data_IF_662425019569
#
_entry.id   IF_662425019569
#
_cell.length_a   1.000
_cell.length_b   1.000
_cell.length_c   1.000
_cell.angle_alpha   90.00
_cell.angle_beta   90.00
_cell.angle_gamma   90.00
#
_symmetry.space_group_name_H-M   'P 1'
#
loop_
_entity.id
_entity.type
_entity.pdbx_description
1 polymer ?
#
# COMPACT_ATOMS: atom_id res chain seq x y z
N UNK A 1 15.71 31.69 -31.54
CA UNK A 1 14.83 30.11 -31.84
C UNK A 1 15.93 29.44 -31.24
N UNK A 2 15.53 29.11 -29.55
CA UNK A 2 15.77 28.05 -28.36
C UNK A 2 15.06 27.02 -28.56
N UNK A 3 15.03 25.68 -29.01
CA UNK A 3 14.25 24.60 -28.60
C UNK A 3 14.57 24.12 -27.18
N UNK A 4 13.24 24.50 -26.38
CA UNK A 4 13.34 23.90 -25.35
C UNK A 4 12.78 22.48 -25.24
N UNK A 5 13.84 21.17 -24.94
CA UNK A 5 13.76 20.01 -24.96
C UNK A 5 12.98 19.45 -23.76
N UNK A 6 11.90 19.32 -24.21
CA UNK A 6 10.84 18.29 -22.95
C UNK A 6 11.13 16.84 -22.64
N UNK A 7 11.46 16.88 -20.96
CA UNK A 7 11.85 15.69 -20.41
C UNK A 7 10.89 14.73 -20.70
N UNK A 8 10.82 13.56 -21.18
CA UNK A 8 9.24 12.92 -21.07
C UNK A 8 9.74 11.95 -19.43
N UNK A 9 8.64 12.31 -18.23
CA UNK A 9 8.97 11.20 -16.95
C UNK A 9 9.24 9.79 -17.17
N UNK A 10 10.05 9.63 -17.38
CA UNK A 10 10.76 8.06 -16.99
C UNK A 10 9.69 7.16 -16.24
N UNK A 11 8.97 6.22 -17.14
CA UNK A 11 7.80 5.31 -16.37
C UNK A 11 9.03 4.48 -15.06
N UNK A 12 8.62 4.56 -13.76
CA UNK A 12 9.25 4.23 -13.19
C UNK A 12 8.60 2.51 -12.65
N UNK A 13 9.11 2.04 -13.79
CA UNK A 13 8.72 0.31 -13.54
C UNK A 13 9.55 -0.32 -13.06
N UNK A 14 9.28 -1.17 -11.67
CA UNK A 14 10.15 -0.81 -10.48
C UNK A 14 10.90 -2.15 -11.27
N UNK A 15 11.95 -1.86 -11.07
CA UNK A 15 13.40 -2.82 -10.75
C UNK A 15 13.13 -3.83 -10.33
N UNK A 16 12.45 -5.20 -10.28
CA UNK A 16 12.04 -6.18 -9.54
C UNK A 16 13.51 -6.87 -9.77
N UNK A 17 14.79 -6.23 -9.33
CA UNK A 17 16.45 -6.63 -9.34
C UNK A 17 16.84 -7.74 -7.80
N UNK A 18 16.86 -8.62 -7.95
CA UNK A 18 17.65 -9.87 -6.98
C UNK A 18 18.60 -8.85 -6.03
N UNK A 19 18.20 -8.61 -5.20
CA UNK A 19 19.43 -8.44 -4.01
C UNK A 19 19.88 -8.74 -3.06
N UNK A 20 21.11 -9.22 -3.29
CA UNK A 20 22.01 -9.92 -2.39
C UNK A 20 22.15 -9.48 -1.11
N UNK A 21 22.55 -9.91 0.07
CA UNK A 21 23.38 -9.78 0.99
C UNK A 21 24.15 -10.77 1.32
N UNK A 22 25.57 -10.13 1.57
CA UNK A 22 26.70 -10.65 2.02
C UNK A 22 27.02 -11.12 3.74
N UNK A 23 26.77 -12.63 3.85
CA UNK A 23 27.40 -13.26 5.41
C UNK A 23 28.01 -14.70 5.34
N UNK A 24 28.32 -14.80 6.62
CA UNK A 24 29.27 -16.06 6.78
C UNK A 24 28.16 -17.29 6.63
N UNK A 25 27.68 -17.78 5.27
CA UNK A 25 27.03 -18.67 5.29
C UNK A 25 25.73 -18.33 3.94
N UNK A 26 26.08 -19.03 3.07
CA UNK A 26 25.45 -18.76 1.59
C UNK A 26 24.83 -17.45 1.66
N UNK A 27 24.45 -16.51 0.53
CA UNK A 27 24.24 -15.53 0.47
C UNK A 27 22.76 -15.46 0.26
N UNK A 28 21.62 -14.82 1.02
CA UNK A 28 20.19 -15.24 0.74
C UNK A 28 20.04 -14.36 -0.62
N UNK A 29 18.66 -14.54 -1.26
CA UNK A 29 17.75 -13.74 -2.28
C UNK A 29 16.37 -14.28 -2.10
N UNK A 30 15.80 -12.97 -2.15
CA UNK A 30 13.83 -13.36 -2.27
C UNK A 30 13.70 -13.51 -3.58
N UNK A 31 13.58 -14.83 -4.20
CA UNK A 31 13.15 -15.04 -5.36
C UNK A 31 11.18 -15.29 -5.51
N UNK A 32 11.28 -14.66 -6.95
CA UNK A 32 9.55 -14.28 -7.72
C UNK A 32 8.80 -13.88 -6.41
N UNK A 33 9.35 -12.67 -5.83
CA UNK A 33 8.38 -11.61 -5.14
C UNK A 33 7.15 -10.94 -6.11
N UNK A 34 6.31 -11.33 -5.23
CA UNK A 34 4.94 -10.61 -5.70
C UNK A 34 4.25 -10.21 -4.46
N UNK A 35 3.78 -8.72 -5.32
CA UNK A 35 3.11 -7.68 -4.30
C UNK A 35 1.86 -7.80 -4.94
N UNK A 36 1.09 -8.03 -3.55
CA UNK A 36 -0.55 -6.97 -3.36
C UNK A 36 -0.24 -6.38 -2.84
N UNK A 37 -1.48 -5.11 -3.43
CA UNK A 37 -1.45 -3.51 -2.82
C UNK A 37 -3.03 -3.58 -3.07
N UNK A 38 -3.71 -2.49 -2.98
CA UNK A 38 -4.79 -1.68 -3.54
C UNK A 38 -4.93 -1.60 -4.81
N UNK A 39 -5.79 -1.07 -5.54
CA UNK A 39 -5.57 -0.89 -7.25
C UNK A 39 -6.95 0.09 -7.16
N UNK A 40 -6.78 1.32 -7.51
CA UNK A 40 -8.22 1.94 -8.34
C UNK A 40 -8.30 2.48 -8.98
N UNK A 41 -9.51 2.71 -10.09
CA UNK A 41 -9.67 2.79 -11.24
C UNK A 41 -11.23 3.63 -11.24
N UNK A 42 -10.99 4.55 -12.31
CA UNK A 42 -12.99 5.74 -12.39
C UNK A 42 -12.81 4.98 -13.29
N UNK A 43 -14.29 4.85 -13.55
CA UNK A 43 -15.20 4.71 -15.02
C UNK A 43 -15.83 5.94 -14.63
N UNK A 44 -16.51 6.15 -15.88
CA UNK A 44 -17.42 7.48 -16.35
C UNK A 44 -18.46 7.71 -15.28
N UNK A 45 -18.11 9.16 -15.18
CA UNK A 45 -19.31 9.14 -14.24
C UNK A 45 -20.65 9.62 -14.85
N UNK A 46 -21.63 9.08 -14.05
CA UNK A 46 -23.09 9.53 -14.60
C UNK A 46 -23.72 10.72 -14.42
N UNK A 47 -23.77 11.53 -15.27
CA UNK A 47 -24.57 12.92 -15.40
C UNK A 47 -23.69 14.46 -14.81
N UNK A 48 -23.10 13.81 -14.02
CA UNK A 48 -22.02 14.81 -13.35
C UNK A 48 -22.46 14.90 -11.46
N UNK A 49 -23.36 13.92 -11.06
CA UNK A 49 -23.76 14.07 -10.16
C UNK A 49 -22.93 12.76 -9.38
N UNK A 50 -21.93 12.21 -10.18
CA UNK A 50 -21.18 11.54 -8.99
C UNK A 50 -19.79 10.99 -9.57
N UNK A 51 -19.00 9.82 -9.13
CA UNK A 51 -18.14 8.98 -9.93
C UNK A 51 -18.43 7.95 -9.54
N UNK A 52 -17.91 6.78 -10.32
CA UNK A 52 -17.63 4.91 -10.15
C UNK A 52 -16.44 5.16 -9.66
N UNK A 53 -15.83 4.54 -8.62
CA UNK A 53 -14.95 3.56 -8.16
C UNK A 53 -14.82 2.66 -8.27
N UNK A 54 -13.78 1.84 -9.37
CA UNK A 54 -13.67 0.69 -9.37
C UNK A 54 -12.63 0.48 -8.07
N UNK A 55 -12.78 -0.70 -7.42
CA UNK A 55 -11.50 -1.19 -6.97
C UNK A 55 -11.22 -2.89 -6.84
N UNK A 56 -9.92 -2.94 -6.48
CA UNK A 56 -9.52 -4.38 -6.52
C UNK A 56 -8.44 -4.28 -4.89
N UNK A 57 -8.74 -4.87 -3.79
CA UNK A 57 -8.27 -5.08 -2.89
C UNK A 57 -7.23 -6.39 -2.99
N UNK A 58 -6.63 -6.51 -1.35
CA UNK A 58 -6.03 -7.38 -1.09
C UNK A 58 -6.91 -8.77 -1.25
N UNK A 59 -6.31 -9.99 -1.77
CA UNK A 59 -6.72 -11.05 -1.78
C UNK A 59 -7.47 -12.04 0.20
N UNK A 60 -8.39 -12.06 -0.02
CA UNK A 60 -8.78 -12.05 1.36
C UNK A 60 -9.57 -11.01 2.14
N UNK A 61 -9.28 -9.57 1.83
CA UNK A 61 -10.04 -8.67 2.06
C UNK A 61 -11.46 -8.89 2.36
N UNK A 62 -12.56 -8.58 3.82
CA UNK A 62 -13.61 -8.23 3.31
C UNK A 62 -14.15 -6.59 3.88
N UNK A 63 -14.32 -6.16 2.91
CA UNK A 63 -14.54 -4.54 2.64
C UNK A 63 -15.73 -3.93 3.87
N UNK A 64 -16.72 -4.58 3.89
CA UNK A 64 -17.70 -4.27 4.79
C UNK A 64 -17.47 -4.65 6.05
N UNK A 65 -16.97 -6.23 5.94
CA UNK A 65 -16.71 -6.60 7.70
C UNK A 65 -15.71 -5.56 8.45
N UNK A 66 -14.96 -5.31 7.22
CA UNK A 66 -13.79 -4.46 8.17
C UNK A 66 -13.86 -2.83 7.61
N UNK A 67 -14.89 -2.44 7.63
CA UNK A 67 -15.32 -1.36 7.78
C UNK A 67 -14.51 -0.24 6.78
N UNK A 68 -14.11 -1.09 5.35
CA UNK A 68 -12.89 0.09 4.72
C UNK A 68 -14.40 0.74 3.79
N UNK A 69 -13.84 1.95 3.62
CA UNK A 69 -14.30 3.19 2.86
C UNK A 69 -13.74 4.26 1.53
N UNK A 70 -14.19 4.77 0.90
CA UNK A 70 -13.40 5.44 -0.40
C UNK A 70 -13.84 7.01 0.04
N UNK A 71 -13.17 7.97 0.29
CA UNK A 71 -13.33 9.30 0.45
C UNK A 71 -12.99 10.04 -0.38
N UNK A 72 -13.91 10.58 0.07
CA UNK A 72 -13.24 12.00 -1.79
C UNK A 72 -12.74 13.44 -1.03
N UNK A 73 -11.79 13.95 -1.17
CA UNK A 73 -11.03 15.50 -1.34
C UNK A 73 -11.44 16.35 -1.59
N UNK A 74 -10.95 17.81 -1.44
CA UNK A 74 -10.65 18.95 -2.69
C UNK A 74 -9.78 18.96 -3.04
N UNK A 75 -8.28 18.34 -2.30
CA UNK A 75 -6.91 18.17 -2.44
C UNK A 75 -6.28 17.16 -2.21
N UNK A 76 -4.74 17.12 -2.12
CA UNK A 76 -3.92 16.69 -1.63
C UNK A 76 -3.91 16.55 -0.12
N UNK A 77 -4.51 17.81 0.66
CA UNK A 77 -4.07 18.65 2.10
C UNK A 77 -4.15 17.76 3.12
N UNK A 78 -5.16 16.77 2.95
CA UNK A 78 -5.37 15.27 3.65
C UNK A 78 -4.77 14.30 4.37
N UNK A 79 -3.86 14.21 3.17
CA UNK A 79 -2.54 12.75 2.77
C UNK A 79 -1.07 13.77 3.78
N UNK A 80 -1.44 14.96 3.35
CA UNK A 80 -0.10 15.43 4.14
C UNK A 80 -0.26 15.99 5.06
N UNK A 81 -1.64 16.46 5.56
CA UNK A 81 -1.72 17.85 6.94
C UNK A 81 -2.32 16.49 7.82
N UNK A 82 -2.76 15.69 7.18
CA UNK A 82 -3.34 14.56 7.71
C UNK A 82 -5.18 14.97 8.26
N UNK A 83 -6.36 13.90 7.68
CA UNK A 83 -7.40 14.06 7.65
C UNK A 83 -8.15 15.05 8.58
N UNK A 84 -7.45 15.26 9.99
CA UNK A 84 -8.34 16.22 11.43
C UNK A 84 -8.19 17.25 10.33
N UNK A 85 -7.42 17.80 9.78
CA UNK A 85 -7.26 19.66 9.63
C UNK A 85 -8.04 20.15 8.11
N UNK A 86 -8.16 18.82 7.58
CA UNK A 86 -8.85 18.84 6.14
C UNK A 86 -9.69 17.63 5.97
N UNK A 87 -11.43 18.24 6.20
CA UNK A 87 -12.40 16.74 6.42
C UNK A 87 -12.49 16.39 5.17
N UNK A 88 -13.16 15.12 4.48
CA UNK A 88 -13.61 14.75 3.30
C UNK A 88 -14.49 15.54 3.00
N UNK A 89 -14.55 15.82 2.03
CA UNK A 89 -16.11 16.24 1.10
C UNK A 89 -17.16 15.33 0.86
N UNK A 90 -17.10 14.49 1.18
CA UNK A 90 -17.95 12.61 1.61
C UNK A 90 -16.90 11.75 2.00
N UNK A 91 -17.54 10.83 2.66
CA UNK A 91 -17.17 9.59 3.37
C UNK A 91 -18.37 8.33 2.59
N UNK A 92 -17.83 7.28 2.27
CA UNK A 92 -18.87 6.46 1.15
C UNK A 92 -18.43 4.82 1.70
N UNK A 93 -18.70 4.65 2.84
CA UNK A 93 -18.69 3.27 3.28
C UNK A 93 -18.78 1.94 2.18
N UNK A 94 -17.99 1.00 2.56
CA UNK A 94 -18.25 0.07 1.38
C UNK A 94 -18.95 -0.87 1.65
N UNK A 95 -20.43 -1.44 1.41
CA UNK A 95 -21.04 -2.36 1.10
C UNK A 95 -20.74 -3.88 0.50
N UNK A 96 -21.04 -4.64 1.29
CA UNK A 96 -20.41 -6.08 0.43
C UNK A 96 -18.79 -6.55 0.76
N UNK A 97 -18.51 -7.72 0.42
CA UNK A 97 -17.48 -8.28 0.58
C UNK A 97 -16.76 -8.69 -0.77
N UNK A 98 -17.50 -8.55 -1.71
CA UNK A 98 -16.89 -8.88 -2.97
C UNK A 98 -15.65 -7.93 -3.56
N UNK A 99 -14.53 -8.54 -4.19
CA UNK A 99 -13.99 -8.29 -4.93
C UNK A 99 -13.69 -8.86 -6.57
N UNK A 100 -12.93 -8.39 -6.93
CA UNK A 100 -13.09 -6.09 -7.59
C UNK A 100 -14.35 -6.05 -6.78
N UNK A 101 -15.01 -4.80 -7.08
CA UNK A 101 -16.01 -4.06 -7.02
C UNK A 101 -15.86 -2.63 -7.38
N UNK A 102 -17.23 -2.35 -6.62
CA UNK A 102 -17.71 -0.79 -7.54
C UNK A 102 -18.05 -0.13 -6.32
N UNK A 103 -17.87 1.34 -6.10
CA UNK A 103 -18.54 1.78 -5.20
C UNK A 103 -19.12 3.38 -5.90
N UNK A 104 -19.95 3.64 -5.86
CA UNK A 104 -20.84 5.02 -6.40
C UNK A 104 -20.27 6.76 -5.08
N UNK A 105 -19.72 7.16 -5.54
CA UNK A 105 -19.01 8.39 -4.75
C UNK A 105 -20.24 9.53 -5.00
N UNK A 106 -20.89 9.73 -4.19
CA UNK A 106 -21.98 11.11 -5.09
C UNK A 106 -21.53 12.38 -4.78
N UNK A 107 -21.18 13.08 -5.47
CA UNK A 107 -20.67 14.77 -5.53
C UNK A 107 -21.28 15.83 -6.59
N UNK A 108 -21.62 16.50 -6.77
CA UNK A 108 -21.67 17.56 -7.10
C UNK A 108 -20.13 18.66 -7.74
N UNK A 109 -19.27 17.67 -8.35
CA UNK A 109 -18.45 18.56 -8.96
C UNK A 109 -18.01 19.53 -9.70
N UNK A 110 -17.69 20.42 -8.79
CA UNK A 110 -17.72 22.02 -9.04
C UNK A 110 -16.18 22.45 -9.15
N UNK A 111 -15.59 21.58 -8.37
CA UNK A 111 -13.95 22.56 -8.51
C UNK A 111 -13.42 21.77 -9.79
N UNK A 112 -11.74 21.73 -9.64
CA UNK A 112 -11.00 21.23 -10.34
C UNK A 112 -10.09 19.96 -10.74
N UNK A 113 -9.73 19.33 -9.30
CA UNK A 113 -9.08 18.55 -8.85
C UNK A 113 -9.57 18.10 -7.50
N UNK A 114 -9.73 16.49 -7.28
CA UNK A 114 -10.17 15.85 -6.49
C UNK A 114 -9.21 14.73 -5.91
N UNK A 115 -9.24 14.40 -4.91
CA UNK A 115 -8.35 13.04 -4.30
C UNK A 115 -9.45 11.91 -3.94
N UNK A 116 -9.19 11.05 -4.55
CA UNK A 116 -10.25 9.62 -4.23
C UNK A 116 -9.21 8.71 -3.15
N UNK A 117 -9.33 8.71 -1.81
CA UNK A 117 -8.86 7.30 -0.97
C UNK A 117 -9.63 6.44 -0.32
N UNK A 118 -8.62 5.00 -0.72
CA UNK A 118 -9.11 4.17 0.01
C UNK A 118 -8.63 3.84 1.24
N UNK A 119 -9.30 3.51 2.29
CA UNK A 119 -9.81 3.31 3.75
C UNK A 119 -9.46 1.57 4.13
N UNK A 120 -8.61 1.46 4.82
CA UNK A 120 -8.62 0.38 5.47
C UNK A 120 -9.17 0.16 6.85
N UNK A 121 -10.20 -0.25 7.32
CA UNK A 121 -10.93 -0.17 8.50
C UNK A 121 -11.74 1.22 8.50
N UNK A 122 -12.01 1.25 10.00
CA UNK A 122 -12.72 3.04 10.50
C UNK A 122 -12.32 4.08 10.58
N UNK A 123 -10.69 4.23 10.54
CA UNK A 123 -10.27 5.75 10.46
C UNK A 123 -10.03 5.93 8.86
N UNK A 124 -10.07 7.56 9.00
CA UNK A 124 -9.60 8.21 7.89
C UNK A 124 -7.79 8.13 7.51
N UNK A 125 -7.06 7.73 8.84
CA UNK A 125 -5.69 7.73 8.76
C UNK A 125 -5.04 6.32 8.15
N UNK A 126 -6.14 5.78 8.05
CA UNK A 126 -5.93 3.69 7.72
C UNK A 126 -5.89 4.01 5.54
N UNK A 127 -5.19 5.63 5.04
CA UNK A 127 -4.86 5.27 3.55
C UNK A 127 -4.17 4.37 3.24
N UNK A 128 -4.71 3.55 1.64
CA UNK A 128 -3.69 2.38 1.37
C UNK A 128 -3.58 2.76 0.13
N UNK A 129 -4.05 3.41 -0.49
CA UNK A 129 -4.46 4.24 -2.11
C UNK A 129 -5.54 5.38 -2.19
N UNK A 130 -4.58 5.77 -3.23
CA UNK A 130 -4.80 7.15 -3.99
C UNK A 130 -5.35 7.13 -5.21
N UNK A 131 -6.22 7.63 -5.47
CA UNK A 131 -6.25 7.96 -7.14
C UNK A 131 -6.84 9.64 -7.03
N UNK A 132 -6.10 10.69 -7.77
CA UNK A 132 -6.16 12.44 -8.51
C UNK A 132 -7.60 11.99 -9.57
N UNK A 133 -8.41 12.78 -9.19
CA UNK A 133 -9.46 13.03 -10.62
C UNK A 133 -8.92 14.38 -10.63
N UNK A 134 -8.68 14.79 -11.97
CA UNK A 134 -8.25 16.35 -12.82
C UNK A 134 -9.87 16.52 -13.83
N UNK A 135 -10.46 17.26 -13.44
CA UNK A 135 -11.40 17.47 -14.39
C UNK A 135 -11.26 18.64 -15.41
N UNK A 136 -10.11 19.55 -15.24
CA UNK A 136 -9.38 20.41 -16.51
C UNK A 136 -8.98 19.91 -17.42
N UNK A 137 -7.92 18.47 -17.04
CA UNK A 137 -6.89 17.61 -17.69
C UNK A 137 -7.80 16.30 -18.63
N UNK A 138 -9.49 16.27 -18.19
CA UNK A 138 -9.56 14.59 -18.45
C UNK A 138 -8.94 13.86 -18.32
N UNK A 139 -7.64 14.09 -17.53
CA UNK A 139 -6.71 12.94 -17.55
C UNK A 139 -6.99 12.20 -16.02
N UNK A 140 -7.20 11.10 -15.42
CA UNK A 140 -6.59 10.19 -14.56
C UNK A 140 -5.54 10.20 -14.34
N UNK A 141 -4.66 11.02 -13.21
CA UNK A 141 -3.43 10.09 -12.93
C UNK A 141 -2.91 8.67 -11.92
N UNK A 142 -2.34 8.20 -12.67
CA UNK A 142 -2.22 6.96 -12.64
C UNK A 142 -2.16 6.86 -10.81
N UNK A 143 -3.07 5.78 -10.16
CA UNK A 143 -3.28 5.51 -8.67
C UNK A 143 -2.21 5.23 -8.33
N UNK A 144 -1.94 5.92 -6.79
CA UNK A 144 -0.74 5.33 -6.28
C UNK A 144 -1.24 4.26 -5.12
N UNK A 145 -0.06 3.61 -4.45
CA UNK A 145 -0.93 2.44 -3.73
C UNK A 145 0.45 2.28 -3.06
N UNK A 146 0.41 1.95 -1.19
CA UNK A 146 1.54 1.23 -0.72
C UNK A 146 2.01 0.14 -1.10
N UNK A 147 3.16 0.29 -1.70
CA UNK A 147 4.24 -0.92 -2.09
C UNK A 147 5.35 -0.91 -1.40
N UNK A 148 6.32 -2.39 -1.39
CA UNK A 148 7.01 -3.19 -0.67
C UNK A 148 7.91 -3.74 -1.60
N UNK A 149 9.23 -3.94 -1.41
CA UNK A 149 10.07 -4.68 -1.84
C UNK A 149 11.02 -4.72 -0.81
N UNK A 150 11.82 -5.81 -1.28
CA UNK A 150 13.20 -6.70 -0.09
C UNK A 150 14.23 -5.96 -0.86
N UNK A 151 15.00 -5.09 -0.03
CA UNK A 151 16.03 -4.40 0.11
C UNK A 151 17.59 -5.75 0.75
N UNK A 152 16.81 -6.26 1.52
CA UNK A 152 18.35 -7.10 2.47
C UNK A 152 17.81 -8.31 2.52
N UNK A 153 18.73 -9.62 2.47
CA UNK A 153 17.69 -10.53 2.99
C UNK A 153 19.03 -11.53 3.94
N UNK A 154 18.65 -11.78 5.30
CA UNK A 154 19.65 -12.25 5.70
C UNK A 154 19.22 -13.39 6.83
N UNK A 155 20.10 -14.09 7.55
CA UNK A 155 19.41 -15.45 7.88
C UNK A 155 18.22 -15.40 9.43
N UNK A 156 18.66 -13.98 10.16
CA UNK A 156 17.86 -13.64 10.85
C UNK A 156 17.02 -12.46 11.17
N UNK A 157 17.28 -11.23 9.61
CA UNK A 157 16.23 -10.14 9.56
C UNK A 157 15.75 -10.13 7.88
N UNK A 158 15.43 -9.23 8.23
CA UNK A 158 14.92 -8.77 6.42
C UNK A 158 14.77 -7.31 6.58
N UNK A 159 15.75 -6.47 5.52
CA UNK A 159 15.36 -4.61 5.24
C UNK A 159 14.32 -5.02 3.83
N UNK A 160 13.80 -4.13 4.41
CA UNK A 160 11.90 -3.70 4.03
C UNK A 160 12.27 -2.29 3.34
N UNK A 161 12.14 -2.00 2.10
CA UNK A 161 11.74 -0.53 1.71
C UNK A 161 10.13 -0.55 1.38
N UNK A 162 9.64 0.37 1.84
CA UNK A 162 8.07 0.61 1.74
C UNK A 162 7.92 1.97 1.29
N UNK A 163 7.07 2.07 0.04
CA UNK A 163 6.65 3.08 -0.28
C UNK A 163 5.20 3.63 0.37
N UNK A 164 4.68 4.93 0.39
CA UNK A 164 3.31 5.25 0.84
C UNK A 164 2.94 6.26 -0.15
N UNK A 165 1.37 6.57 0.56
CA UNK A 165 1.14 8.26 -0.60
C UNK A 165 1.86 8.71 -0.26
N UNK A 166 2.25 9.96 -1.07
CA UNK A 166 2.85 11.48 -1.49
C UNK A 166 2.73 11.89 -0.01
N UNK A 167 3.35 12.03 0.95
CA UNK A 167 2.99 13.16 2.21
C UNK A 167 2.52 12.63 3.38
N UNK A 168 2.02 11.33 2.75
CA UNK A 168 1.53 10.34 4.44
C UNK A 168 2.29 9.75 5.40
N UNK A 169 1.89 10.38 6.96
CA UNK A 169 3.14 9.72 7.83
C UNK A 169 2.62 8.93 8.52
N UNK A 170 3.61 7.68 8.31
CA UNK A 170 3.81 6.41 8.54
C UNK A 170 4.04 5.76 9.85
N UNK A 171 4.80 7.05 10.80
CA UNK A 171 4.95 6.67 12.01
C UNK A 171 4.10 7.30 12.98
N UNK A 172 3.47 8.75 12.34
CA UNK A 172 2.86 9.89 13.31
C UNK A 172 1.36 8.77 13.09
N UNK A 173 0.94 7.45 12.18
CA UNK A 173 -0.08 7.19 12.45
C UNK A 173 -0.15 5.71 12.98
N UNK A 174 1.16 5.30 13.09
CA UNK A 174 1.59 3.87 13.88
C UNK A 174 1.65 3.04 13.04
N UNK A 175 1.98 3.01 11.40
CA UNK A 175 2.26 2.01 10.62
C UNK A 175 2.87 0.77 11.09
N UNK A 176 3.50 -0.24 10.69
CA UNK A 176 3.96 -0.95 11.31
C UNK A 176 4.50 -2.92 10.15
N UNK A 177 5.52 -2.67 10.11
CA UNK A 177 5.11 -4.57 9.08
C UNK A 177 5.73 -5.60 9.87
N UNK A 178 4.97 -6.58 9.35
CA UNK A 178 4.96 -8.07 9.99
C UNK A 178 5.75 -9.06 8.82
N UNK A 179 6.24 -9.84 10.11
CA UNK A 179 7.04 -11.04 8.47
C UNK A 179 6.13 -12.68 9.24
N UNK A 180 5.75 -13.50 8.33
CA UNK A 180 5.43 -14.68 8.61
C UNK A 180 6.23 -15.37 7.78
N UNK A 181 6.37 -16.60 8.26
CA UNK A 181 7.06 -17.68 7.13
C UNK A 181 5.80 -18.55 7.07
N UNK A 182 5.85 -19.07 5.66
CA UNK A 182 4.44 -19.65 5.03
C UNK A 182 3.83 -18.73 4.30
N UNK A 183 2.75 -19.56 3.89
CA UNK A 183 1.16 -18.74 2.91
C UNK A 183 0.25 -18.51 3.83
N UNK A 184 0.01 -18.66 4.77
CA UNK A 184 -1.00 -18.30 5.60
C UNK A 184 -1.93 -16.62 5.00
N UNK A 185 -2.91 -16.81 4.87
CA UNK A 185 -3.83 -15.63 4.25
C UNK A 185 -3.30 -14.24 5.19
N UNK A 186 -2.92 -13.19 4.66
CA UNK A 186 -3.00 -12.23 5.78
C UNK A 186 -4.28 -11.68 6.62
N UNK A 187 -5.37 -11.87 6.47
CA UNK A 187 -6.42 -11.86 6.85
C UNK A 187 -6.81 -12.80 8.04
N UNK A 188 -6.13 -14.05 8.03
CA UNK A 188 -5.77 -15.18 8.90
C UNK A 188 -4.62 -15.72 9.76
N UNK A 189 -3.89 -14.71 9.76
CA UNK A 189 -2.19 -15.27 9.99
C UNK A 189 -2.78 -14.63 11.75
N UNK A 190 -1.82 -15.91 12.38
CA UNK A 190 -1.10 -15.81 13.50
C UNK A 190 -0.33 -14.47 13.84
N UNK A 191 -0.13 -14.05 14.86
CA UNK A 191 1.19 -13.44 15.78
C UNK A 191 2.03 -13.86 14.47
N UNK A 192 2.97 -12.49 14.02
CA UNK A 192 3.67 -12.62 12.96
C UNK A 192 5.14 -13.08 13.99
N UNK A 193 6.10 -13.71 13.07
CA UNK A 193 7.42 -14.55 13.67
C UNK A 193 8.10 -13.23 14.16
N UNK A 194 7.86 -12.29 13.55
CA UNK A 194 8.84 -10.56 13.79
C UNK A 194 7.99 -9.89 13.08
N UNK A 195 8.52 -8.25 13.71
CA UNK A 195 7.78 -7.07 13.64
C UNK A 195 8.30 -5.95 13.78
N UNK A 196 8.01 -4.76 13.09
CA UNK A 196 8.53 -3.33 13.43
C UNK A 196 7.76 -2.41 12.80
N UNK A 197 7.94 -1.41 13.80
CA UNK A 197 7.02 -0.28 13.56
C UNK A 197 7.69 0.77 12.46
N UNK A 198 7.01 1.63 11.63
CA UNK A 198 7.91 2.45 11.15
C UNK A 198 8.25 3.86 11.29
N UNK A 199 9.93 3.63 11.25
CA UNK A 199 10.48 4.85 11.85
C UNK A 199 10.35 5.81 11.61
N UNK A 200 10.12 6.53 10.47
CA UNK A 200 9.73 8.03 9.95
C UNK A 200 8.03 8.25 9.31
N UNK A 201 8.37 9.40 9.09
CA UNK A 201 7.19 9.96 8.49
C UNK A 201 7.29 10.44 7.00
N UNK A 202 8.39 10.04 6.44
CA UNK A 202 9.07 9.59 4.86
C UNK A 202 8.11 8.78 3.92
N UNK A 203 7.46 9.46 3.06
CA UNK A 203 6.84 8.79 1.94
C UNK A 203 7.44 7.47 1.72
N UNK A 204 8.85 7.42 1.49
CA UNK A 204 9.63 6.15 1.37
C UNK A 204 10.82 6.12 2.34
N UNK A 205 10.45 4.56 2.85
CA UNK A 205 11.57 4.58 4.34
C UNK A 205 12.17 3.20 4.13
N UNK A 206 13.16 3.18 4.60
CA UNK A 206 13.31 1.47 5.33
C UNK A 206 13.20 1.09 6.17
N UNK A 207 13.10 -0.12 6.10
CA UNK A 207 12.50 -0.68 7.69
C UNK A 207 13.63 -2.54 8.24
N UNK A 208 13.79 -2.60 9.00
CA UNK A 208 14.85 -3.98 9.07
C UNK A 208 13.53 -4.71 10.09
N UNK A 209 13.15 -5.69 9.97
CA UNK A 209 12.35 -6.78 10.80
C UNK A 209 13.38 -7.71 11.34
N UNK A 210 14.05 -7.99 12.71
CA UNK A 210 15.34 -8.35 13.10
C UNK A 210 14.28 -10.05 13.96
N UNK A 211 15.66 -11.02 14.57
CA UNK A 211 14.84 -11.64 15.31
C UNK A 211 14.24 -13.23 14.49
N UNK A 212 14.68 -13.35 13.28
CA UNK A 212 13.63 -14.02 12.38
C UNK A 212 14.75 -15.13 12.04
N UNK A 213 14.14 -16.32 11.18
CA UNK A 213 14.63 -17.27 11.34
C UNK A 213 14.80 -17.88 9.64
N UNK A 214 15.55 -17.44 8.57
CA UNK A 214 14.72 -17.32 7.29
C UNK A 214 15.89 -18.09 6.95
N UNK A 215 15.19 -19.73 6.36
CA UNK A 215 15.58 -20.91 5.69
C UNK A 215 15.38 -21.09 4.30
N UNK A 216 16.46 -21.35 3.35
CA UNK A 216 16.38 -21.03 2.30
C UNK A 216 15.51 -22.04 1.97
N UNK A 217 14.32 -21.91 0.73
CA UNK A 217 13.96 -22.90 0.22
C UNK A 217 12.29 -22.71 0.60
N UNK A 218 12.09 -21.99 1.74
CA UNK A 218 10.86 -21.42 2.06
C UNK A 218 9.93 -20.19 1.96
N UNK A 219 8.75 -20.57 1.77
CA UNK A 219 8.09 -18.91 1.78
C UNK A 219 8.31 -18.05 2.41
N UNK A 220 7.93 -17.21 2.51
CA UNK A 220 7.85 -15.98 3.30
C UNK A 220 6.83 -14.62 2.90
N UNK A 221 5.92 -14.21 3.67
CA UNK A 221 5.10 -13.04 3.56
C UNK A 221 5.46 -12.28 4.45
N UNK A 222 5.21 -10.96 3.65
CA UNK A 222 6.04 -9.46 4.55
C UNK A 222 4.33 -8.56 4.43
N UNK A 223 3.70 -8.26 5.58
CA UNK A 223 2.48 -7.60 5.78
C UNK A 223 2.81 -6.04 5.82
N UNK A 224 2.35 -5.15 5.16
CA UNK A 224 2.42 -3.79 5.50
C UNK A 224 1.06 -3.14 6.35
N UNK A 225 1.02 -2.45 7.67
CA UNK A 225 -0.68 -2.49 7.93
C UNK A 225 -0.39 -1.35 8.41
N UNK A 226 -1.37 -0.10 8.10
CA UNK A 226 -1.87 1.09 8.26
C UNK A 226 -3.02 1.07 9.52
N UNK A 227 -1.93 2.31 10.19
CA UNK A 227 -2.37 2.11 11.56
C UNK A 227 -1.75 1.31 12.58
N UNK A 228 -1.97 1.86 13.89
CA UNK A 228 -1.37 1.28 14.93
C UNK A 228 -1.64 -0.83 14.90
N UNK A 229 -0.69 -1.04 15.68
CA UNK A 229 -1.05 -2.32 15.76
C UNK A 229 -2.09 -2.43 16.85
N UNK A 230 -3.47 -2.85 16.56
CA UNK A 230 -4.33 -3.45 17.29
C UNK A 230 -4.19 -4.78 18.11
N UNK A 231 -4.57 -4.59 19.36
CA UNK A 231 -4.81 -5.92 20.09
C UNK A 231 -5.76 -6.66 19.71
N UNK A 232 -5.90 -7.72 18.88
CA UNK A 232 -6.97 -9.27 18.63
C UNK A 232 -7.20 -9.16 17.66
N UNK A 233 -7.13 -7.98 16.20
CA UNK A 233 -7.71 -8.46 14.69
C UNK A 233 -6.33 -8.08 14.16
N UNK A 234 -5.81 -8.95 13.75
CA UNK A 234 -4.43 -8.86 12.70
C UNK A 234 -5.47 -8.68 11.39
N UNK A 235 -6.15 -8.55 11.15
CA UNK A 235 -6.83 -8.60 9.56
C UNK A 235 -7.40 -7.13 8.59
N UNK A 236 -7.64 -6.63 9.89
CA UNK A 236 -8.60 -5.01 9.03
C UNK A 236 -7.72 -3.93 8.44
N UNK A 237 -6.66 -3.88 8.94
CA UNK A 237 -5.60 -2.90 8.35
C UNK A 237 -4.20 -2.88 7.24
N UNK A 238 -4.73 -4.48 6.97
CA UNK A 238 -3.74 -4.50 5.57
C UNK A 238 -3.69 -3.36 4.69
N UNK A 239 -2.04 -2.94 4.54
CA UNK A 239 -2.53 -1.96 3.05
C UNK A 239 -1.54 -2.77 2.03
N UNK A 240 -0.64 -3.04 2.01
CA UNK A 240 0.24 -4.68 0.94
C UNK A 240 1.14 -5.71 1.52
N UNK A 241 0.52 -6.26 0.73
CA UNK A 241 1.16 -7.58 0.90
C UNK A 241 2.23 -8.42 0.56
N UNK A 242 3.84 -8.52 0.55
CA UNK A 242 4.88 -9.11 -0.45
C UNK A 242 5.10 -10.36 0.08
N UNK A 243 4.96 -11.05 -1.02
CA UNK A 243 5.68 -13.23 -0.86
C UNK A 243 6.56 -13.27 -1.45
N UNK A 244 7.63 -14.05 -0.71
CA UNK A 244 8.68 -14.20 -1.73
C UNK A 244 9.07 -15.34 -1.24
N UNK A 245 9.80 -16.44 -2.06
CA UNK A 245 11.15 -17.65 -1.45
C UNK A 245 12.17 -17.17 -1.33
N UNK A 246 12.69 -17.60 -0.13
CA UNK A 246 13.53 -17.51 0.04
C UNK A 246 14.72 -18.44 -0.50
N UNK A 247 15.96 -18.19 -1.41
CA UNK A 247 16.53 -19.11 -1.83
C UNK A 247 17.90 -19.09 -1.69
N UNK A 248 19.00 -19.77 -1.78
CA UNK A 248 20.56 -19.36 -1.64
C UNK A 248 20.82 -18.48 -3.50
N UNK A 249 21.78 -17.97 -3.15
CA UNK A 249 22.48 -17.20 -4.22
C UNK A 249 23.07 -18.65 -5.02
N UNK A 250 23.16 -18.77 -6.46
CA UNK A 250 23.59 -19.43 -7.03
C UNK A 250 25.16 -18.76 -7.13
N UNK A 251 26.03 -19.94 -6.75
CA UNK A 251 27.52 -19.15 -6.72
C UNK A 251 27.71 -18.76 -8.53
N UNK A 252 28.79 -17.80 -8.49
CA UNK A 252 29.15 -17.07 -9.99
C UNK A 252 29.90 -18.32 -10.83
#
# INVERSE_FOLDING_TARGET
MTQSGGRKPDSLAADNRAISAEGAGGQLIASDPTLDNFCLQLHSTPDGQGVVVQYTGIPGNQPESYHNSVALWDSWSPVIDGPNKTPPLVVVPISGNLQPSTVFVPWPFTGTDYLITYQVGDSLTTMCAALELSLKLKATVPPTAISLSVSQLDATSITIVYNTLGGYLPKTYGNWVGVWQGFSGPYFAPTPDSWAPAGSDHTQDVLTVSNLRIIAGFDYRIIYFVGPQADGVPGSNIGAVLTFKATEALAP
#
